data_IF_148126757134
#
_entry.id   IF_148126757134
#
_cell.length_a   1.000
_cell.length_b   1.000
_cell.length_c   1.000
_cell.angle_alpha   90.00
_cell.angle_beta   90.00
_cell.angle_gamma   90.00
#
_symmetry.space_group_name_H-M   'P 1'
#
loop_
_entity.id
_entity.type
_entity.pdbx_description
1 polymer ?
#
# COMPACT_ATOMS: atom_id res chain seq x y z
N UNK A 1 -9.86 -19.53 -16.39
CA UNK A 1 -8.65 -20.19 -16.27
C UNK A 1 -6.96 -19.72 -16.37
N UNK A 2 -7.11 -18.95 -15.33
CA UNK A 2 -6.12 -18.14 -14.96
C UNK A 2 -5.41 -18.54 -13.39
N UNK A 3 -4.76 -19.65 -13.51
CA UNK A 3 -3.73 -20.01 -12.51
C UNK A 3 -2.68 -20.51 -12.61
N UNK A 4 -1.37 -19.37 -12.45
CA UNK A 4 -0.23 -19.63 -12.95
C UNK A 4 1.17 -18.31 -12.18
N UNK A 5 0.40 -17.73 -11.28
CA UNK A 5 1.31 -16.86 -10.58
C UNK A 5 1.66 -17.45 -9.62
N UNK A 6 3.01 -17.83 -9.21
CA UNK A 6 3.44 -17.98 -7.60
C UNK A 6 3.44 -16.91 -6.84
N UNK A 7 2.30 -17.77 -5.48
CA UNK A 7 1.72 -16.61 -4.60
C UNK A 7 3.16 -17.05 -3.59
N UNK A 8 4.22 -16.12 -3.90
CA UNK A 8 5.06 -16.16 -3.23
C UNK A 8 5.43 -14.86 -2.21
N UNK A 9 4.71 -13.47 -2.41
CA UNK A 9 4.59 -12.96 -1.56
C UNK A 9 3.57 -12.41 -0.93
N UNK A 10 4.14 -12.15 0.74
CA UNK A 10 3.02 -11.86 1.24
C UNK A 10 2.33 -10.65 1.03
N UNK A 11 0.71 -10.42 0.68
CA UNK A 11 0.16 -9.19 0.78
C UNK A 11 -0.58 -9.07 2.07
N UNK A 12 0.26 -7.83 2.73
CA UNK A 12 -0.60 -7.18 3.92
C UNK A 12 -1.59 -6.57 3.66
N UNK A 13 -2.80 -6.55 3.31
CA UNK A 13 -3.71 -5.81 2.65
C UNK A 13 -4.31 -5.38 4.16
N UNK A 14 -4.43 -3.91 4.34
CA UNK A 14 -4.60 -3.16 5.35
C UNK A 14 -5.62 -1.78 5.04
N UNK A 15 -7.11 -2.00 5.84
CA UNK A 15 -8.21 -1.22 5.81
C UNK A 15 -8.73 -0.43 4.62
N UNK A 16 -7.94 0.17 3.96
CA UNK A 16 -8.94 1.14 2.86
C UNK A 16 -8.84 0.20 1.61
N UNK A 17 -8.59 -0.52 1.18
CA UNK A 17 -8.97 -1.90 -0.04
C UNK A 17 -10.12 -2.79 0.43
N UNK A 18 -9.61 -3.08 1.72
CA UNK A 18 -10.80 -3.92 2.88
C UNK A 18 -12.79 -2.94 2.73
N UNK A 19 -12.53 -1.90 2.16
CA UNK A 19 -13.60 -1.50 1.76
C UNK A 19 -14.01 -1.35 0.41
N UNK A 20 -13.08 -1.72 -0.87
CA UNK A 20 -13.27 -1.84 -2.11
C UNK A 20 -13.09 -3.39 -2.61
N UNK A 21 -12.88 -4.17 -1.86
CA UNK A 21 -12.73 -5.93 -2.70
C UNK A 21 -12.52 -7.05 -1.65
N UNK A 22 -12.91 -6.88 -0.64
CA UNK A 22 -12.91 -7.90 0.31
C UNK A 22 -13.11 -8.00 1.87
N UNK A 23 -14.80 -8.31 1.82
CA UNK A 23 -15.55 -9.07 2.97
C UNK A 23 -14.89 -10.33 3.81
N UNK A 24 -14.26 -10.92 2.96
CA UNK A 24 -13.79 -12.48 3.23
C UNK A 24 -12.61 -12.07 3.77
N UNK A 25 -11.94 -11.26 3.82
CA UNK A 25 -10.06 -11.53 4.26
C UNK A 25 -10.08 -10.46 5.77
N UNK A 26 -11.67 -9.93 6.42
CA UNK A 26 -11.24 -9.01 6.98
C UNK A 26 -11.94 -9.85 8.42
N UNK A 27 -12.97 -10.79 8.15
CA UNK A 27 -12.92 -11.97 8.86
C UNK A 27 -12.11 -12.49 9.74
N UNK A 28 -10.95 -12.60 9.37
CA UNK A 28 -10.12 -13.52 10.21
C UNK A 28 -9.19 -12.23 10.79
N UNK A 29 -8.99 -11.05 10.79
CA UNK A 29 -8.15 -10.04 11.82
C UNK A 29 -9.22 -9.60 12.47
N UNK A 30 -10.61 -9.38 12.16
CA UNK A 30 -11.53 -9.04 13.01
C UNK A 30 -11.98 -10.32 14.50
N UNK A 31 -11.63 -11.38 14.61
CA UNK A 31 -11.35 -12.38 15.13
C UNK A 31 -10.47 -11.76 16.68
N UNK A 32 -9.22 -10.76 16.34
CA UNK A 32 -8.33 -11.11 17.27
C UNK A 32 -9.32 -9.37 18.19
N UNK A 33 -8.44 -9.04 19.28
CA UNK A 33 -8.79 -8.15 20.00
C UNK A 33 -8.66 -6.50 19.42
N UNK A 34 -7.69 -6.98 18.90
CA UNK A 34 -7.12 -5.54 17.70
C UNK A 34 -8.31 -4.91 16.39
N UNK A 35 -8.42 -6.27 16.08
CA UNK A 35 -9.66 -6.16 14.60
C UNK A 35 -10.89 -5.37 15.38
N UNK A 36 -11.22 -6.06 16.18
CA UNK A 36 -12.78 -5.37 16.82
C UNK A 36 -12.80 -4.13 17.70
N UNK A 37 -11.66 -3.70 17.45
CA UNK A 37 -11.17 -2.04 18.46
C UNK A 37 -10.96 -1.40 16.60
N UNK A 38 -10.38 -1.38 15.78
CA UNK A 38 -10.05 -1.32 14.82
C UNK A 38 -12.06 -1.03 13.81
N UNK A 39 -12.57 -1.98 14.09
CA UNK A 39 -13.57 -1.84 13.45
C UNK A 39 -14.35 -0.43 13.71
N UNK A 40 -14.83 -0.29 15.05
CA UNK A 40 -15.29 0.79 15.74
C UNK A 40 -14.92 2.20 14.58
N UNK A 41 -13.37 2.68 14.50
CA UNK A 41 -13.26 3.47 13.42
C UNK A 41 -13.41 3.66 12.24
N UNK A 42 -13.34 1.86 11.37
CA UNK A 42 -14.13 2.11 10.02
C UNK A 42 -15.56 2.39 9.88
N UNK A 43 -16.24 2.09 10.90
CA UNK A 43 -17.64 2.03 10.68
C UNK A 43 -17.77 3.24 10.81
N UNK A 44 -17.34 4.77 10.89
CA UNK A 44 -17.16 5.95 10.98
C UNK A 44 -16.57 6.55 10.03
N UNK A 45 -15.87 6.01 9.35
CA UNK A 45 -15.33 6.36 8.29
C UNK A 45 -13.51 7.07 8.58
N UNK A 46 -13.43 7.09 9.78
CA UNK A 46 -12.12 7.59 10.26
C UNK A 46 -10.82 6.47 9.88
N UNK A 47 -9.74 6.97 10.48
CA UNK A 47 -9.00 6.60 10.69
C UNK A 47 -8.70 5.34 11.76
N UNK A 48 -8.13 4.22 11.90
CA UNK A 48 -7.66 3.27 12.78
C UNK A 48 -6.64 4.14 13.74
N UNK A 49 -6.36 4.21 15.13
CA UNK A 49 -5.15 5.09 14.97
C UNK A 49 -4.12 4.50 15.56
N UNK A 50 -3.26 5.25 15.06
CA UNK A 50 -1.96 4.55 14.85
C UNK A 50 -1.37 4.00 15.86
N UNK A 51 -1.37 3.69 17.59
CA UNK A 51 -0.95 2.93 17.71
C UNK A 51 -2.09 1.37 17.63
N UNK A 52 -3.12 1.34 17.17
CA UNK A 52 -3.70 -0.01 16.89
C UNK A 52 -2.84 -0.39 15.65
N UNK A 53 -3.09 0.18 14.55
CA UNK A 53 -2.69 0.03 13.34
C UNK A 53 -0.87 -0.34 12.98
N UNK A 54 -0.01 -0.18 13.58
CA UNK A 54 1.10 -0.03 14.51
C UNK A 54 1.50 -1.39 14.71
N UNK A 55 0.83 -1.90 15.89
CA UNK A 55 0.84 -3.45 16.23
C UNK A 55 0.04 -4.36 15.54
N UNK A 56 -0.63 -3.75 14.83
CA UNK A 56 -1.32 -5.07 13.52
C UNK A 56 -0.13 -5.44 12.45
N UNK A 57 0.52 -4.48 12.15
CA UNK A 57 1.12 -4.42 10.96
C UNK A 57 2.92 -5.01 11.84
N UNK A 58 3.60 -4.61 12.68
CA UNK A 58 4.19 -5.71 13.53
C UNK A 58 4.05 -6.99 14.02
N UNK A 59 3.01 -7.13 14.06
CA UNK A 59 2.35 -8.69 14.50
C UNK A 59 2.56 -9.24 13.05
N UNK A 60 1.77 -9.22 11.94
CA UNK A 60 2.04 -9.20 10.35
C UNK A 60 3.30 -9.80 9.98
N UNK A 61 4.33 -8.77 10.29
CA UNK A 61 5.32 -8.54 9.61
C UNK A 61 6.61 -9.44 10.38
N UNK A 62 6.10 -10.14 11.51
CA UNK A 62 6.66 -11.36 12.26
C UNK A 62 6.54 -12.64 12.03
N UNK A 63 5.54 -12.87 11.23
CA UNK A 63 5.24 -13.88 10.12
C UNK A 63 6.25 -14.65 9.41
N UNK A 64 6.76 -16.16 9.33
CA UNK A 64 7.64 -16.39 8.59
C UNK A 64 7.25 -16.39 7.20
N UNK A 65 6.41 -15.84 6.54
CA UNK A 65 5.50 -16.08 5.37
C UNK A 65 6.05 -14.60 4.30
N UNK A 66 6.71 -13.84 5.54
CA UNK A 66 7.25 -12.51 5.04
C UNK A 66 8.72 -12.61 3.92
N UNK A 67 9.64 -13.36 4.90
CA UNK A 67 11.14 -13.90 4.65
C UNK A 67 11.15 -13.54 3.16
N UNK A 68 10.37 -13.83 2.21
CA UNK A 68 10.07 -13.84 0.78
C UNK A 68 10.18 -12.20 0.02
N UNK A 69 9.52 -11.35 1.08
CA UNK A 69 9.15 -9.97 0.53
C UNK A 69 7.71 -10.22 1.10
N UNK A 70 7.00 -8.84 0.83
CA UNK A 70 5.93 -8.31 1.26
C UNK A 70 5.32 -6.97 0.52
N UNK A 71 4.12 -7.05 0.07
CA UNK A 71 3.27 -5.92 -0.17
C UNK A 71 2.83 -5.44 1.23
N UNK A 72 2.90 -4.12 1.62
CA UNK A 72 1.81 -3.33 2.12
C UNK A 72 1.28 -2.51 1.89
N UNK A 73 -0.29 -2.53 1.54
CA UNK A 73 -1.16 -1.97 1.06
C UNK A 73 -2.41 -0.74 1.70
N UNK A 74 -1.73 0.16 1.76
CA UNK A 74 -2.75 1.55 2.58
C UNK A 74 -1.93 1.63 4.16
N UNK A 75 -0.83 1.46 4.15
CA UNK A 75 -0.11 1.67 5.10
C UNK A 75 1.45 1.52 4.88
N UNK A 76 2.52 2.67 5.30
CA UNK A 76 1.93 4.11 6.26
C UNK A 76 1.06 5.17 5.51
N UNK A 77 -0.12 5.87 6.09
CA UNK A 77 -0.39 7.18 6.29
C UNK A 77 -0.34 8.18 6.97
N UNK A 78 1.03 7.90 7.74
CA UNK A 78 0.98 9.15 9.00
C UNK A 78 2.54 9.05 8.29
N UNK A 79 3.32 10.46 8.99
CA UNK A 79 4.40 10.07 8.89
C UNK A 79 5.19 9.64 10.19
N UNK A 80 4.60 9.60 11.25
CA UNK A 80 4.70 9.08 12.57
C UNK A 80 4.39 7.09 12.40
N UNK A 81 3.92 6.96 11.18
CA UNK A 81 3.97 5.73 10.97
C UNK A 81 4.87 5.17 10.19
N UNK A 82 5.43 5.72 9.17
CA UNK A 82 7.12 5.60 8.67
C UNK A 82 7.73 5.62 9.84
N UNK A 83 8.26 6.41 10.15
CA UNK A 83 9.10 5.83 11.82
C UNK A 83 9.00 4.69 12.24
N UNK A 84 8.23 4.07 12.46
CA UNK A 84 7.72 2.91 13.46
C UNK A 84 7.73 2.17 12.21
N UNK A 85 7.22 2.17 10.65
CA UNK A 85 7.77 1.26 10.46
C UNK A 85 9.33 0.71 9.91
N UNK A 86 10.15 2.00 9.88
CA UNK A 86 11.11 1.60 9.90
C UNK A 86 12.05 0.96 10.96
N UNK A 87 11.51 1.13 12.23
CA UNK A 87 11.99 0.74 13.62
C UNK A 87 11.33 -1.16 13.20
N UNK A 88 10.32 -0.99 12.71
CA UNK A 88 10.00 -2.93 12.68
C UNK A 88 10.98 -3.68 11.71
N UNK A 89 11.06 -2.65 10.90
CA UNK A 89 12.06 -3.36 9.48
C UNK A 89 13.60 -3.37 9.68
N UNK A 90 13.94 -2.41 10.40
CA UNK A 90 15.34 -2.03 10.79
C UNK A 90 15.64 -3.89 11.87
N UNK A 91 14.84 -3.83 12.51
CA UNK A 91 14.76 -5.09 13.55
C UNK A 91 15.16 -6.51 13.18
N UNK A 92 14.33 -6.65 11.83
CA UNK A 92 14.33 -7.78 10.76
C UNK A 92 15.20 -8.24 9.79
N UNK A 93 16.15 -6.71 9.74
CA UNK A 93 17.50 -6.46 8.29
C UNK A 93 16.87 -6.90 7.40
N UNK A 94 15.25 -6.19 7.42
CA UNK A 94 14.76 -5.73 6.19
C UNK A 94 14.54 -4.24 5.71
N UNK A 95 13.86 -4.12 4.05
CA UNK A 95 13.83 -2.73 4.18
C UNK A 95 13.10 -2.49 2.88
N UNK A 96 12.35 -1.69 2.73
CA UNK A 96 11.61 -1.18 1.51
C UNK A 96 12.32 -1.19 0.47
N UNK A 97 11.66 -1.99 -0.87
CA UNK A 97 12.65 -1.48 -2.26
C UNK A 97 11.82 -0.95 -2.92
N UNK A 98 10.68 -0.58 -2.63
CA UNK A 98 9.82 0.91 -3.76
C UNK A 98 8.40 0.78 -2.93
N UNK A 99 8.11 1.69 -3.38
CA UNK A 99 6.62 2.75 -2.65
C UNK A 99 6.14 3.04 -3.87
N UNK A 100 4.82 2.91 -4.41
CA UNK A 100 4.52 2.64 -5.18
C UNK A 100 3.23 3.49 -5.12
N UNK A 101 2.89 5.20 -5.53
CA UNK A 101 1.73 5.59 -5.56
C UNK A 101 1.55 5.88 -6.96
N UNK A 102 0.11 5.37 -6.62
CA UNK A 102 -1.50 4.97 -8.12
C UNK A 102 -1.35 6.63 -7.93
N UNK A 103 -1.58 7.06 -9.52
CA UNK A 103 -1.90 8.40 -8.86
C UNK A 103 -3.31 8.67 -9.84
N UNK A 104 -4.11 9.37 -9.83
CA UNK A 104 -5.83 10.02 -10.09
C UNK A 104 -6.13 10.99 -10.00
N UNK A 105 -6.40 11.62 -10.54
CA UNK A 105 -7.68 12.59 -10.00
C UNK A 105 -8.85 12.64 -9.40
N UNK A 106 -8.78 13.27 -8.47
CA UNK A 106 -9.99 13.13 -7.23
C UNK A 106 -11.21 13.12 -8.00
N UNK A 107 -11.89 13.62 -9.02
CA UNK A 107 -13.24 13.50 -9.74
C UNK A 107 -13.07 11.78 -10.41
N UNK A 108 -12.24 11.50 -11.00
CA UNK A 108 -11.96 9.98 -11.49
C UNK A 108 -12.19 9.45 -10.18
N UNK A 109 -11.52 9.56 -8.74
CA UNK A 109 -11.55 8.69 -7.57
C UNK A 109 -13.31 8.12 -7.10
N UNK A 110 -13.88 9.73 -7.08
CA UNK A 110 -14.84 10.04 -6.69
C UNK A 110 -15.86 9.11 -7.62
N UNK A 111 -15.72 9.26 -9.07
CA UNK A 111 -16.53 8.65 -9.87
C UNK A 111 -16.41 6.93 -9.61
N UNK A 112 -15.25 6.61 -9.78
CA UNK A 112 -15.01 5.41 -9.73
C UNK A 112 -15.39 4.64 -8.04
N UNK A 113 -16.03 5.32 -7.06
CA UNK A 113 -15.87 4.61 -5.64
C UNK A 113 -17.73 5.04 -5.49
N UNK A 114 -18.07 5.39 -6.73
CA UNK A 114 -19.56 5.70 -6.30
C UNK A 114 -19.93 4.49 -7.67
N UNK A 115 -19.29 4.43 -8.36
CA UNK A 115 -19.35 2.86 -9.26
C UNK A 115 -19.69 2.21 -8.53
N UNK A 116 -18.48 1.70 -7.99
CA UNK A 116 -18.19 0.73 -6.86
C UNK A 116 -19.67 0.36 -5.89
N UNK A 117 -19.37 1.39 -5.19
CA UNK A 117 -20.52 1.35 -4.32
C UNK A 117 -21.98 1.04 -4.92
N UNK A 118 -22.27 1.16 -6.29
CA UNK A 118 -23.66 0.99 -6.75
C UNK A 118 -23.68 -0.84 -7.37
N UNK A 119 -22.54 -1.15 -7.71
CA UNK A 119 -22.17 -1.95 -8.06
C UNK A 119 -22.21 -3.62 -7.24
N UNK A 120 -21.35 -2.86 -5.75
CA UNK A 120 -21.87 -3.96 -4.52
C UNK A 120 -23.06 -3.60 -3.47
N UNK A 121 -23.59 -2.60 -3.79
CA UNK A 121 -25.03 -2.51 -2.81
C UNK A 121 -24.72 -1.62 -1.55
N UNK A 122 -23.10 -1.33 -1.25
CA UNK A 122 -22.93 -0.51 -0.14
C UNK A 122 -23.41 1.04 -0.12
N UNK A 123 -24.59 0.91 1.23
CA UNK A 123 -24.87 2.07 1.43
C UNK A 123 -24.58 3.24 2.05
N UNK A 124 -22.86 2.90 2.77
CA UNK A 124 -21.78 3.79 3.92
C UNK A 124 -21.14 4.61 2.28
N UNK A 125 -20.89 4.63 1.70
CA UNK A 125 -19.89 4.71 0.52
C UNK A 125 -20.76 6.28 -0.33
N UNK A 126 -21.21 7.42 0.64
CA UNK A 126 -21.72 8.21 -0.14
C UNK A 126 -20.49 9.33 -0.60
N UNK A 127 -20.84 10.20 -1.28
CA UNK A 127 -19.86 10.98 -2.00
C UNK A 127 -19.66 12.10 -0.89
N UNK A 128 -20.19 12.03 0.11
CA UNK A 128 -19.36 13.00 1.38
C UNK A 128 -18.31 12.55 1.90
N UNK A 129 -18.84 10.96 2.35
CA UNK A 129 -17.71 10.01 2.78
C UNK A 129 -16.32 9.93 1.81
N UNK A 130 -16.59 9.68 0.58
CA UNK A 130 -15.59 9.34 0.03
C UNK A 130 -14.68 11.01 -0.09
N UNK A 131 -15.37 12.09 -0.19
CA UNK A 131 -14.78 13.04 -0.63
C UNK A 131 -13.87 13.32 1.02
N UNK A 132 -14.24 13.56 2.23
CA UNK A 132 -13.91 13.47 3.35
C UNK A 132 -12.57 12.53 3.76
N UNK A 133 -12.58 11.04 2.81
CA UNK A 133 -11.74 9.92 2.80
C UNK A 133 -10.58 10.82 1.66
N UNK A 134 -10.72 11.72 1.02
CA UNK A 134 -9.55 12.21 0.09
C UNK A 134 -8.83 13.19 0.41
N UNK A 135 -9.55 14.44 1.30
CA UNK A 135 -9.28 15.50 2.25
C UNK A 135 -8.15 14.75 3.12
N UNK A 136 -8.14 13.87 4.08
CA UNK A 136 -7.55 13.02 5.09
C UNK A 136 -6.41 12.57 4.49
N UNK A 137 -5.79 11.54 3.23
CA UNK A 137 -5.44 11.57 1.88
C UNK A 137 -4.28 12.89 2.06
N UNK A 138 -4.81 13.73 1.41
CA UNK A 138 -3.99 15.20 1.13
C UNK A 138 -3.40 15.83 2.26
N UNK A 139 -4.58 15.86 3.59
CA UNK A 139 -3.63 16.30 4.68
C UNK A 139 -2.83 15.54 5.39
N UNK A 140 -2.59 14.11 5.21
CA UNK A 140 -1.61 13.21 6.49
C UNK A 140 -0.72 12.73 5.31
N UNK A 141 -1.19 12.13 4.49
CA UNK A 141 -0.72 10.96 3.36
C UNK A 141 0.57 11.36 2.53
N UNK A 142 0.65 12.87 1.83
CA UNK A 142 1.19 13.28 0.99
C UNK A 142 2.80 13.81 1.40
N UNK A 143 2.49 13.82 2.73
CA UNK A 143 3.45 13.80 3.34
C UNK A 143 4.64 12.64 3.95
N UNK A 144 3.62 11.73 4.07
CA UNK A 144 4.61 10.18 3.46
C UNK A 144 5.44 10.12 2.60
N UNK A 145 4.32 10.43 1.11
CA UNK A 145 4.76 10.47 -0.11
C UNK A 145 5.96 11.27 -0.63
N UNK A 146 6.45 12.30 0.18
CA UNK A 146 7.02 13.34 0.08
C UNK A 146 8.59 12.95 0.82
N UNK A 147 8.30 12.29 2.15
CA UNK A 147 9.32 11.52 2.95
C UNK A 147 9.96 10.16 1.83
N UNK A 148 8.69 9.19 0.97
CA UNK A 148 9.95 8.74 0.09
C UNK A 148 10.16 8.83 -0.81
N UNK A 149 9.71 10.38 -1.74
CA UNK A 149 10.20 10.91 -2.53
C UNK A 149 11.68 10.84 -2.02
N UNK A 150 12.22 11.83 -1.16
CA UNK A 150 13.45 12.39 -0.95
C UNK A 150 14.54 10.74 -0.15
N UNK A 151 13.55 9.74 0.36
CA UNK A 151 14.82 8.75 0.13
C UNK A 151 15.03 7.92 -1.28
N UNK A 152 14.01 8.28 -2.26
CA UNK A 152 14.44 7.76 -3.63
C UNK A 152 14.11 6.53 -3.83
N UNK A 153 12.68 5.90 -3.18
CA UNK A 153 12.33 4.83 -3.39
C UNK A 153 10.89 5.05 -3.87
N UNK A 154 10.49 6.32 -3.94
CA UNK A 154 9.16 6.42 -3.97
C UNK A 154 8.89 6.20 -5.93
N UNK A 155 8.05 5.57 -6.54
CA UNK A 155 7.54 5.40 -8.28
C UNK A 155 6.13 5.80 -7.98
N UNK A 156 5.59 6.83 -9.48
CA UNK A 156 4.44 7.58 -9.39
C UNK A 156 4.05 5.96 -10.72
N UNK A 157 2.25 5.76 -10.50
CA UNK A 157 2.00 5.06 -11.59
C UNK A 157 0.95 5.47 -12.11
N UNK A 158 0.69 5.94 -13.22
CA UNK A 158 -0.84 6.59 -13.48
C UNK A 158 -1.69 5.00 -12.77
N UNK A 159 -2.81 5.41 -12.57
CA UNK A 159 -3.44 4.66 -12.29
C UNK A 159 -5.34 4.55 -12.90
N UNK A 160 -5.61 5.25 -13.92
CA UNK A 160 -5.98 5.82 -15.02
C UNK A 160 -6.06 4.85 -15.93
N UNK A 161 -7.17 4.37 -16.60
CA UNK A 161 -6.95 3.06 -17.15
C UNK A 161 -8.10 1.49 -16.70
N UNK A 162 -7.52 0.23 -17.99
CA UNK A 162 -7.91 -0.93 -17.48
C UNK A 162 -7.23 -1.92 -16.84
N UNK A 163 -7.84 -2.47 -15.94
CA UNK A 163 -7.50 -3.63 -14.70
C UNK A 163 -5.68 -3.97 -14.98
N UNK A 164 -5.98 -4.58 -16.69
CA UNK A 164 -4.46 -4.95 -17.38
C UNK A 164 -3.62 -4.33 -17.53
N UNK A 165 -4.13 -3.08 -17.91
CA UNK A 165 -3.27 -2.00 -18.27
C UNK A 165 -2.46 -1.19 -17.09
N UNK A 166 -3.08 -0.92 -15.80
CA UNK A 166 -2.70 -0.54 -14.97
C UNK A 166 -1.67 -1.17 -14.21
N UNK A 167 -2.16 -2.88 -14.26
CA UNK A 167 -1.29 -4.15 -13.82
C UNK A 167 0.12 -4.10 -14.21
N UNK A 168 0.16 -3.95 -15.71
CA UNK A 168 1.19 -4.12 -16.87
C UNK A 168 2.06 -2.66 -16.41
N UNK A 169 1.72 -1.65 -16.00
CA UNK A 169 2.36 -0.49 -15.41
C UNK A 169 2.93 -0.48 -14.33
N UNK A 170 2.43 -1.47 -12.99
CA UNK A 170 2.97 -1.42 -12.16
C UNK A 170 4.16 -2.44 -11.64
N UNK A 171 3.97 -3.33 -12.80
CA UNK A 171 4.82 -4.88 -12.85
C UNK A 171 5.55 -3.97 -13.37
N UNK A 172 5.43 -2.80 -14.34
CA UNK A 172 6.81 -2.65 -15.12
C UNK A 172 7.70 -1.09 -13.91
N UNK A 173 7.09 -1.22 -12.90
CA UNK A 173 7.88 0.11 -12.32
C UNK A 173 8.41 -0.84 -11.34
N UNK A 174 7.67 -1.99 -10.47
CA UNK A 174 8.61 -2.91 -9.58
C UNK A 174 9.64 -3.64 -10.40
N UNK A 175 9.80 -4.23 -11.45
CA UNK A 175 11.02 -4.59 -11.96
C UNK A 175 12.04 -3.12 -12.77
N UNK A 176 11.83 -2.52 -12.48
CA UNK A 176 12.78 -1.45 -13.08
C UNK A 176 13.07 -0.68 -11.18
N UNK A 177 12.55 -0.88 -10.32
CA UNK A 177 12.99 -0.51 -8.86
C UNK A 177 13.79 -1.73 -8.94
N UNK A 178 13.40 -2.78 -8.76
CA UNK A 178 14.26 -3.95 -8.26
C UNK A 178 15.81 -4.19 -9.30
N UNK A 179 15.49 -3.68 -10.92
CA UNK A 179 16.71 -3.47 -11.46
C UNK A 179 17.91 -2.32 -10.70
N UNK A 180 17.28 -1.21 -10.49
CA UNK A 180 17.92 0.04 -10.09
C UNK A 180 18.75 -0.35 -8.78
N UNK A 181 18.64 -0.86 -8.19
CA UNK A 181 18.88 -1.22 -6.89
C UNK A 181 20.08 -2.76 -6.92
N UNK A 182 20.10 -3.51 -8.17
CA UNK A 182 20.71 -4.59 -8.21
C UNK A 182 22.40 -4.04 -9.29
N UNK A 183 21.94 -2.95 -9.75
CA UNK A 183 23.28 -2.27 -10.35
C UNK A 183 24.75 -2.00 -9.28
N UNK A 184 25.80 -2.94 -9.82
CA UNK A 184 26.85 -2.28 -8.46
C UNK A 184 27.03 -1.11 -9.12
N UNK A 185 27.73 -0.28 -7.75
CA UNK A 185 28.48 0.92 -7.92
C UNK A 185 29.87 0.44 -8.42
N UNK A 186 29.97 0.14 -9.70
CA UNK A 186 31.21 0.35 -10.42
C UNK A 186 31.06 1.73 -11.27
N UNK A 187 32.72 2.20 -10.76
CA UNK A 187 32.52 3.77 -11.96
C UNK A 187 33.14 2.48 -13.61
N UNK A 188 32.53 2.86 -14.25
CA UNK A 188 33.03 2.30 -16.13
C UNK A 188 34.84 2.67 -15.89
N UNK A 189 35.34 1.63 -15.54
CA UNK A 189 36.79 2.02 -15.99
C UNK A 189 36.81 2.17 -17.66
N UNK A 190 37.47 2.81 -18.03
CA UNK A 190 38.27 3.25 -19.23
C UNK A 190 38.64 1.94 -19.77
N UNK A 191 38.11 1.49 -20.84
CA UNK A 191 38.73 0.69 -21.69
C UNK A 191 40.26 0.59 -21.98
N UNK A 192 41.42 0.08 -21.36
CA UNK A 192 42.65 -0.32 -22.11
C UNK A 192 42.96 -1.00 -23.39
N UNK A 193 42.88 0.46 -24.18
CA UNK A 193 42.96 -0.18 -25.70
C UNK A 193 44.43 -0.30 -25.79
N UNK A 194 45.08 -1.19 -26.27
CA UNK A 194 46.52 -1.17 -26.84
C UNK A 194 47.06 -0.23 -26.84
#
# INVERSE_FOLDING_TARGET
MLDGYPRTTAQVDYLDEILANGEQKLDVVLQTPLGVEAKKYMDAGDFVPDSVTNKMVRDRLSEDDVENGFLLDGYPRTTAQVDYLDEILANGEQKLDVVLQLTADDEELVHRLLGRAKETGRSDDNEAVIRHRLDLYHEQTEAVVAKYAERGILTQVDGIGGIDEVTDRVMQAIKAAQAARLKPLWPSMPSAAS
#
